data_IF_836281439688
#
_entry.id   IF_836281439688
#
_cell.length_a   1.000
_cell.length_b   1.000
_cell.length_c   1.000
_cell.angle_alpha   90.00
_cell.angle_beta   90.00
_cell.angle_gamma   90.00
#
_symmetry.space_group_name_H-M   'P 1'
#
loop_
_entity.id
_entity.type
_entity.pdbx_description
1 polymer ?
#
# COMPACT_ATOMS: atom_id res chain seq x y z
N UNK A 1 -42.76 2.54 23.17
CA UNK A 1 -41.85 3.26 22.01
C UNK A 1 -40.80 2.88 22.33
N UNK A 2 -40.00 1.45 22.42
CA UNK A 2 -39.03 1.59 20.75
C UNK A 2 -38.37 2.77 20.09
N UNK A 3 -37.25 2.30 20.49
CA UNK A 3 -35.71 2.65 19.92
C UNK A 3 -34.68 2.80 20.91
N UNK A 4 -34.15 0.88 20.89
CA UNK A 4 -33.37 0.23 21.57
C UNK A 4 -33.10 -0.90 20.39
N UNK A 5 -32.07 -0.35 19.63
CA UNK A 5 -31.59 -1.24 18.30
C UNK A 5 -30.50 -1.22 17.18
N UNK A 6 -29.83 -0.33 16.95
CA UNK A 6 -29.30 0.01 15.50
C UNK A 6 -27.48 0.51 16.02
N UNK A 7 -26.96 0.50 17.19
CA UNK A 7 -25.39 1.00 16.85
C UNK A 7 -24.58 0.09 17.21
N UNK A 8 -25.04 -1.67 17.31
CA UNK A 8 -24.45 -2.80 18.02
C UNK A 8 -24.26 -3.94 16.61
N UNK A 9 -24.69 -3.88 15.53
CA UNK A 9 -24.35 -4.98 14.70
C UNK A 9 -23.56 -4.85 13.72
N UNK A 10 -22.95 -3.53 13.38
CA UNK A 10 -21.39 -3.82 12.30
C UNK A 10 -20.35 -4.41 13.05
N UNK A 11 -20.42 -4.64 14.43
CA UNK A 11 -18.81 -4.77 15.02
C UNK A 11 -18.08 -6.22 14.85
N UNK A 12 -18.94 -7.38 14.21
CA UNK A 12 -18.56 -9.05 14.09
C UNK A 12 -19.34 -9.44 13.07
N UNK A 13 -19.13 -9.30 11.68
CA UNK A 13 -19.53 -9.91 10.78
C UNK A 13 -18.20 -10.01 10.37
N UNK A 14 -17.87 -11.47 10.55
CA UNK A 14 -16.51 -11.68 10.71
C UNK A 14 -15.62 -11.81 9.10
N UNK A 15 -14.09 -11.48 9.70
CA UNK A 15 -13.45 -11.21 8.68
C UNK A 15 -12.87 -12.22 7.69
N UNK A 16 -13.84 -13.41 7.62
CA UNK A 16 -14.00 -14.78 6.82
C UNK A 16 -15.07 -14.29 5.90
N UNK A 17 -16.24 -13.62 6.23
CA UNK A 17 -17.04 -13.76 5.22
C UNK A 17 -17.08 -12.86 4.08
N UNK A 18 -16.19 -11.90 4.56
CA UNK A 18 -15.98 -10.52 2.96
C UNK A 18 -15.15 -11.29 2.15
N UNK A 19 -14.12 -12.27 2.39
CA UNK A 19 -13.53 -12.62 1.86
C UNK A 19 -14.49 -13.82 0.43
N UNK A 20 -14.82 -14.57 1.37
CA UNK A 20 -16.28 -15.45 0.54
C UNK A 20 -17.03 -14.74 -0.45
N UNK A 21 -17.62 -13.59 0.21
CA UNK A 21 -18.23 -12.79 -0.60
C UNK A 21 -17.30 -12.56 -2.03
N UNK A 22 -15.94 -11.83 -1.71
CA UNK A 22 -15.47 -11.18 -3.16
C UNK A 22 -15.05 -12.59 -3.69
N UNK A 23 -15.44 -13.78 -3.67
CA UNK A 23 -15.02 -15.08 -4.55
C UNK A 23 -16.11 -15.06 -4.89
N UNK A 24 -16.90 -15.28 -4.43
CA UNK A 24 -18.85 -15.36 -5.09
C UNK A 24 -19.01 -14.44 -6.09
N UNK A 25 -18.55 -13.11 -5.85
CA UNK A 25 -18.83 -11.95 -6.45
C UNK A 25 -17.57 -12.06 -7.88
N UNK A 26 -16.45 -12.54 -7.77
CA UNK A 26 -15.76 -13.14 -8.76
C UNK A 26 -15.53 -13.83 -9.48
N UNK A 27 -16.86 -15.00 -9.20
CA UNK A 27 -17.42 -16.16 -9.87
C UNK A 27 -18.65 -15.65 -10.78
N UNK A 28 -19.13 -14.51 -10.98
CA UNK A 28 -19.46 -13.52 -11.47
C UNK A 28 -21.39 -13.69 -10.55
N UNK A 29 -21.22 -13.90 -9.30
CA UNK A 29 -22.55 -13.58 -8.37
C UNK A 29 -22.56 -11.91 -8.25
N UNK A 30 -23.84 -11.18 -8.68
CA UNK A 30 -23.83 -10.02 -8.79
C UNK A 30 -24.63 -9.76 -7.44
N UNK A 31 -25.07 -10.37 -7.25
CA UNK A 31 -26.21 -10.01 -5.69
C UNK A 31 -24.81 -9.79 -4.59
N UNK A 32 -23.97 -11.23 -4.55
CA UNK A 32 -22.74 -10.91 -3.37
C UNK A 32 -22.10 -9.50 -3.86
N UNK A 33 -21.49 -9.61 -4.81
CA UNK A 33 -21.07 -8.06 -5.57
C UNK A 33 -21.87 -6.40 -5.12
N UNK A 34 -23.14 -6.29 -5.86
CA UNK A 34 -23.88 -5.71 -5.25
C UNK A 34 -24.21 -5.31 -3.20
N UNK A 35 -24.20 -6.43 -2.77
CA UNK A 35 -23.86 -6.60 -1.27
C UNK A 35 -22.72 -6.28 -0.46
N UNK A 36 -21.59 -5.89 -1.46
CA UNK A 36 -20.45 -5.97 -0.65
C UNK A 36 -20.22 -4.77 -1.26
N UNK A 37 -20.89 -4.14 -2.46
CA UNK A 37 -20.75 -2.62 -2.83
C UNK A 37 -21.83 -1.47 -1.45
N UNK A 38 -22.95 -1.90 -1.38
CA UNK A 38 -23.91 -1.60 -0.46
C UNK A 38 -23.12 -1.73 1.23
N UNK A 39 -22.87 -2.71 1.76
CA UNK A 39 -22.27 -2.64 3.15
C UNK A 39 -20.83 -1.88 3.63
N UNK A 40 -20.08 -2.20 2.26
CA UNK A 40 -18.40 -0.69 1.96
C UNK A 40 -18.86 0.45 1.53
N UNK A 41 -19.94 0.99 1.35
CA UNK A 41 -19.92 2.72 0.88
C UNK A 41 -19.30 3.12 1.90
N UNK A 42 -19.67 3.05 3.75
CA UNK A 42 -19.06 4.01 4.28
C UNK A 42 -17.83 3.43 4.23
N UNK A 43 -17.07 2.62 4.32
CA UNK A 43 -15.07 2.13 3.94
C UNK A 43 -14.69 2.73 2.97
N UNK A 44 -15.35 2.55 1.87
CA UNK A 44 -15.02 3.90 0.79
C UNK A 44 -15.33 5.39 0.70
N UNK A 45 -16.45 5.60 1.66
CA UNK A 45 -16.13 7.34 1.63
C UNK A 45 -15.38 7.27 2.38
N UNK A 46 -15.13 6.46 3.81
CA UNK A 46 -13.68 7.51 4.37
C UNK A 46 -12.60 6.76 3.64
N UNK A 47 -12.16 6.39 2.40
CA UNK A 47 -10.97 6.36 2.25
C UNK A 47 -11.02 7.39 1.24
N UNK A 48 -12.24 7.69 0.29
CA UNK A 48 -12.39 9.03 -0.13
C UNK A 48 -12.01 10.23 0.39
N UNK A 49 -12.52 10.35 1.31
CA UNK A 49 -12.44 11.55 2.27
C UNK A 49 -11.16 11.71 2.79
N UNK A 50 -10.30 10.68 3.10
CA UNK A 50 -8.97 11.19 3.86
C UNK A 50 -7.96 11.26 2.62
N UNK A 51 -8.01 10.95 1.39
CA UNK A 51 -7.44 11.65 0.23
C UNK A 51 -8.17 13.21 -0.31
N UNK A 52 -9.13 13.35 -0.42
CA UNK A 52 -9.74 14.60 -0.75
C UNK A 52 -9.52 15.45 0.44
N UNK A 53 -9.70 15.17 1.42
CA UNK A 53 -9.36 16.08 3.04
C UNK A 53 -10.61 16.45 2.99
N UNK A 54 -12.12 16.18 2.99
CA UNK A 54 -13.21 16.78 3.14
C UNK A 54 -14.61 15.61 2.91
N UNK A 55 -15.78 16.18 4.01
CA UNK A 55 -16.37 14.87 3.80
C UNK A 55 -16.54 14.65 2.01
N UNK A 56 -16.93 13.17 2.04
CA UNK A 56 -17.34 12.80 0.61
C UNK A 56 -19.35 12.46 0.84
N UNK A 57 -20.11 12.78 -0.14
CA UNK A 57 -21.38 12.29 -0.14
C UNK A 57 -21.37 11.06 -1.38
N UNK A 58 -23.12 10.67 -1.60
CA UNK A 58 -23.09 9.84 -2.73
C UNK A 58 -23.31 10.45 -3.85
N UNK A 59 -23.44 11.62 -3.98
CA UNK A 59 -23.05 12.52 -5.05
C UNK A 59 -22.21 12.85 -5.64
N UNK A 60 -21.06 12.79 -4.56
CA UNK A 60 -19.67 13.15 -4.90
C UNK A 60 -18.86 12.34 -6.24
N UNK A 61 -18.18 13.27 -7.41
CA UNK A 61 -17.81 12.07 -8.39
C UNK A 61 -16.72 11.46 -7.46
N UNK A 62 -16.27 12.11 -7.15
CA UNK A 62 -14.71 10.60 -5.62
C UNK A 62 -15.43 9.86 -5.33
N UNK A 63 -16.68 9.54 -5.22
CA UNK A 63 -17.36 8.28 -4.57
C UNK A 63 -18.04 7.54 -5.40
N UNK A 64 -18.40 8.26 -6.60
CA UNK A 64 -18.29 6.99 -7.72
C UNK A 64 -17.16 6.35 -8.14
N UNK A 65 -16.02 7.27 -8.48
CA UNK A 65 -14.50 6.75 -8.68
C UNK A 65 -14.06 5.47 -7.58
N UNK A 66 -14.28 6.24 -6.09
CA UNK A 66 -14.17 5.60 -5.14
C UNK A 66 -14.91 3.67 -5.28
N UNK A 67 -16.30 4.06 -5.85
CA UNK A 67 -17.28 2.65 -6.08
C UNK A 67 -16.51 1.78 -7.31
N UNK A 68 -16.20 2.28 -8.15
CA UNK A 68 -15.78 1.86 -9.42
C UNK A 68 -14.26 1.06 -9.01
N UNK A 69 -13.08 1.78 -7.88
CA UNK A 69 -11.53 1.51 -7.72
C UNK A 69 -12.03 0.03 -7.39
N UNK A 70 -13.44 0.35 -6.03
CA UNK A 70 -14.11 -0.80 -5.02
C UNK A 70 -14.20 -2.22 -5.77
N UNK A 71 -14.70 -2.26 -7.06
CA UNK A 71 -15.21 -2.67 -7.95
C UNK A 71 -13.70 -3.60 -8.49
N UNK A 72 -12.98 -2.95 -8.96
CA UNK A 72 -11.42 -3.28 -9.40
C UNK A 72 -10.71 -4.34 -8.56
N UNK A 73 -10.98 -3.61 -7.09
CA UNK A 73 -10.58 -4.66 -6.03
C UNK A 73 -11.15 -5.93 -6.10
N UNK A 74 -12.51 -5.64 -5.77
CA UNK A 74 -13.18 -7.02 -6.33
C UNK A 74 -12.43 -8.85 -7.19
N UNK A 75 -12.72 -7.87 -8.34
CA UNK A 75 -12.04 -8.14 -9.38
C UNK A 75 -10.73 -8.72 -9.59
N UNK A 76 -9.64 -8.18 -8.94
CA UNK A 76 -8.14 -8.16 -9.03
C UNK A 76 -7.58 -8.85 -7.71
N UNK A 77 -8.59 -9.01 -6.53
CA UNK A 77 -7.99 -9.91 -4.96
C UNK A 77 -7.57 -10.82 -5.66
N UNK A 78 -6.53 -10.92 -4.91
CA UNK A 78 -5.43 -12.62 -4.50
C UNK A 78 -5.32 -12.65 -3.05
N UNK A 79 -6.40 -14.04 -2.65
CA UNK A 79 -6.02 -14.70 -1.36
C UNK A 79 -4.60 -14.68 -0.80
N UNK A 80 -3.87 -15.10 -2.02
CA UNK A 80 -2.72 -15.51 -1.75
C UNK A 80 -1.52 -14.58 -1.42
N UNK A 81 -1.09 -13.94 -2.32
CA UNK A 81 -0.57 -12.58 -2.15
C UNK A 81 -0.94 -11.38 -1.13
N UNK A 82 -2.22 -11.51 -0.91
CA UNK A 82 -2.35 -10.11 -0.35
C UNK A 82 -3.07 -10.16 0.98
N UNK A 83 -2.87 -9.58 1.94
CA UNK A 83 -2.89 -9.48 3.21
C UNK A 83 -4.35 -9.65 3.94
N UNK A 84 -5.36 -8.88 3.11
CA UNK A 84 -6.23 -8.84 3.46
C UNK A 84 -7.09 -8.18 2.48
N UNK A 85 -8.69 -8.10 2.21
CA UNK A 85 -9.51 -7.57 1.16
C UNK A 85 -9.48 -6.06 0.92
N UNK A 86 -9.81 -5.77 2.47
CA UNK A 86 -10.14 -4.13 2.70
C UNK A 86 -8.26 -3.67 2.30
N UNK A 87 -7.46 -4.34 3.18
CA UNK A 87 -6.05 -3.17 3.03
C UNK A 87 -5.83 -3.35 1.51
N UNK A 88 -6.35 -4.13 0.66
CA UNK A 88 -5.73 -4.09 -1.03
C UNK A 88 -7.15 -3.04 -1.47
N UNK A 89 -8.11 -3.17 -1.03
CA UNK A 89 -9.38 -2.31 -1.54
C UNK A 89 -8.50 -0.72 -1.09
N UNK A 90 -8.33 -0.46 0.30
CA UNK A 90 -7.80 0.53 0.50
C UNK A 90 -6.64 1.32 -0.72
N UNK A 91 -5.40 -0.13 -1.11
CA UNK A 91 -4.57 0.77 -1.84
C UNK A 91 -5.48 1.51 -3.32
N UNK A 92 -6.17 0.29 -3.67
CA UNK A 92 -6.68 0.19 -4.90
C UNK A 92 -7.82 1.55 -4.82
N UNK A 93 -8.62 1.98 -3.94
CA UNK A 93 -9.07 2.80 -4.19
C UNK A 93 -8.25 4.44 -3.53
N UNK A 94 -7.49 4.65 -2.87
CA UNK A 94 -6.77 5.58 -2.69
C UNK A 94 -6.06 6.01 -3.97
N UNK A 95 -5.35 5.24 -4.35
CA UNK A 95 -4.42 5.08 -5.84
C UNK A 95 -5.98 6.21 -6.89
N UNK A 96 -6.70 5.27 -7.38
CA UNK A 96 -7.91 5.72 -8.59
C UNK A 96 -8.46 6.88 -7.56
N UNK A 97 -8.58 7.44 -6.50
CA UNK A 97 -8.89 8.88 -6.45
C UNK A 97 -7.95 9.88 -6.22
N UNK A 98 -6.69 9.66 -5.87
CA UNK A 98 -5.87 10.82 -6.05
C UNK A 98 -5.18 10.64 -7.89
N UNK A 99 -5.50 9.48 -8.42
CA UNK A 99 -5.22 9.36 -10.12
C UNK A 99 -6.42 10.81 -10.60
N UNK A 100 -7.57 10.32 -10.43
CA UNK A 100 -9.18 11.40 -10.63
C UNK A 100 -8.20 12.73 -10.03
N UNK A 101 -7.90 13.11 -9.30
CA UNK A 101 -7.64 14.03 -8.80
C UNK A 101 -6.85 14.88 -9.53
N UNK A 102 -5.50 14.46 -9.64
CA UNK A 102 -4.20 14.62 -10.24
C UNK A 102 -5.15 14.66 -11.76
N UNK A 103 -6.19 14.31 -12.68
CA UNK A 103 -6.82 14.22 -13.82
C UNK A 103 -7.55 15.63 -14.27
N UNK A 104 -8.12 16.07 -13.22
CA UNK A 104 -8.94 16.72 -12.59
C UNK A 104 -8.28 18.10 -12.80
N UNK A 105 -7.77 18.56 -11.80
CA UNK A 105 -6.44 19.37 -11.70
C UNK A 105 -5.52 19.92 -13.06
N UNK A 106 -5.33 18.75 -13.76
CA UNK A 106 -4.70 18.97 -15.04
C UNK A 106 -5.91 19.41 -15.66
N UNK A 107 -6.37 18.58 -16.01
CA UNK A 107 -7.94 19.01 -16.80
C UNK A 107 -8.56 20.89 -16.65
N UNK A 108 -8.53 21.27 -15.46
CA UNK A 108 -8.39 22.83 -15.11
C UNK A 108 -7.77 23.56 -15.58
N UNK A 109 -6.26 22.95 -15.16
CA UNK A 109 -5.22 24.02 -15.81
C UNK A 109 -5.11 23.51 -17.55
N UNK A 110 -5.67 22.89 -17.98
CA UNK A 110 -5.46 22.26 -19.46
C UNK A 110 -6.70 23.03 -20.02
N UNK A 111 -7.63 23.43 -19.93
CA UNK A 111 -8.61 24.01 -20.20
C UNK A 111 -8.12 25.89 -20.96
N UNK A 112 -7.22 25.79 -21.16
CA UNK A 112 -6.11 26.63 -21.93
C UNK A 112 -5.17 25.71 -22.81
N UNK A 113 -5.38 25.80 -23.83
CA UNK A 113 -4.07 24.54 -25.31
C UNK A 113 -4.43 23.23 -25.39
N UNK A 114 -4.98 22.85 -26.37
CA UNK A 114 -5.16 21.67 -27.35
C UNK A 114 -3.68 21.82 -28.23
N UNK A 115 -3.02 20.96 -28.52
CA UNK A 115 -2.85 19.49 -29.29
C UNK A 115 -1.48 18.85 -29.58
N UNK A 116 -1.23 18.40 -29.98
CA UNK A 116 -0.56 16.78 -29.49
C UNK A 116 1.28 16.72 -30.15
N UNK A 117 1.29 15.38 -29.89
CA UNK A 117 2.07 14.12 -30.55
C UNK A 117 3.48 13.91 -30.54
N UNK A 118 3.96 12.93 -29.77
CA UNK A 118 4.81 11.76 -30.28
C UNK A 118 6.76 11.85 -30.66
N UNK A 119 7.36 10.65 -29.62
CA UNK A 119 8.32 10.26 -29.99
C UNK A 119 8.84 9.68 -31.11
N UNK A 120 10.07 8.64 -31.44
CA UNK A 120 11.21 8.48 -30.77
C UNK A 120 12.49 8.77 -31.20
N UNK A 121 13.68 8.28 -30.60
CA UNK A 121 14.97 7.54 -30.74
C UNK A 121 16.27 8.09 -30.87
N UNK A 122 17.70 7.35 -30.32
CA UNK A 122 18.86 7.19 -30.89
C UNK A 122 19.70 6.22 -30.51
N UNK A 123 19.69 5.20 -30.89
CA UNK A 123 20.94 4.48 -30.73
C UNK A 123 21.87 4.04 -29.63
N UNK A 124 22.12 2.43 -29.30
CA UNK A 124 23.42 1.85 -29.02
C UNK A 124 24.55 1.86 -28.91
N UNK A 125 25.91 1.57 -28.29
CA UNK A 125 26.80 0.84 -28.55
C UNK A 125 27.41 -0.43 -27.45
N UNK A 126 27.59 -1.53 -28.28
CA UNK A 126 28.07 -2.81 -27.39
C UNK A 126 29.50 -3.27 -27.64
N UNK A 127 30.32 -3.21 -26.91
CA UNK A 127 31.46 -3.40 -26.82
C UNK A 127 32.51 -3.10 -25.60
N UNK A 128 32.38 -4.81 -24.88
CA UNK A 128 33.30 -5.38 -23.91
C UNK A 128 32.45 -6.46 -23.10
N UNK A 129 32.30 -7.21 -23.26
CA UNK A 129 31.38 -7.90 -22.41
C UNK A 129 32.32 -8.73 -21.10
N UNK A 130 33.61 -8.55 -21.41
CA UNK A 130 33.98 -9.27 -20.02
C UNK A 130 34.63 -8.76 -18.77
N UNK A 131 35.97 -7.83 -19.23
CA UNK A 131 36.05 -7.00 -18.51
C UNK A 131 35.10 -6.09 -17.59
N UNK A 132 34.54 -5.16 -18.64
CA UNK A 132 33.19 -4.75 -18.44
C UNK A 132 31.98 -5.04 -17.10
N UNK A 133 32.04 -6.41 -17.17
CA UNK A 133 30.77 -7.55 -16.01
C UNK A 133 31.86 -7.37 -14.82
N UNK A 134 32.94 -7.56 -14.98
CA UNK A 134 33.75 -7.82 -13.82
C UNK A 134 33.88 -6.50 -12.69
N UNK A 135 34.36 -5.15 -13.78
CA UNK A 135 34.10 -4.11 -13.35
C UNK A 135 32.84 -3.33 -13.35
N UNK A 136 31.66 -4.01 -13.52
CA UNK A 136 30.25 -3.33 -13.81
C UNK A 136 29.68 -4.09 -11.94
N UNK A 137 30.54 -5.84 -11.99
CA UNK A 137 29.79 -6.41 -10.31
C UNK A 137 30.68 -5.45 -9.36
N UNK A 138 31.88 -5.34 -9.44
CA UNK A 138 32.77 -4.59 -8.23
C UNK A 138 32.10 -2.59 -8.01
N UNK A 139 31.16 -2.13 -9.74
CA UNK A 139 31.03 -1.05 -9.12
C UNK A 139 29.59 -1.13 -8.29
N UNK A 140 29.01 -2.47 -8.90
CA UNK A 140 27.63 -2.12 -8.29
C UNK A 140 27.49 -2.53 -6.61
N UNK A 141 28.44 -3.51 -6.22
CA UNK A 141 29.29 -4.11 -4.81
C UNK A 141 29.64 -2.71 -4.13
N UNK A 142 30.27 -1.67 -4.62
CA UNK A 142 30.20 -0.37 -4.36
C UNK A 142 29.12 0.10 -3.73
N UNK A 143 27.83 0.71 -5.11
CA UNK A 143 26.68 1.22 -4.55
C UNK A 143 26.06 0.82 -3.70
N UNK A 144 25.96 -0.64 -3.18
CA UNK A 144 25.06 -1.41 -2.78
C UNK A 144 25.59 -1.07 -1.36
N UNK A 145 27.36 -1.28 -1.08
CA UNK A 145 27.78 -0.54 0.26
C UNK A 145 27.03 0.87 1.02
N UNK A 146 27.42 1.47 -0.37
CA UNK A 146 26.68 2.68 0.00
C UNK A 146 24.93 2.94 0.26
N UNK A 147 24.56 2.47 -0.77
CA UNK A 147 22.89 2.31 0.03
C UNK A 147 22.77 1.68 1.15
N UNK A 148 23.51 0.64 1.38
CA UNK A 148 23.74 -0.36 3.38
C UNK A 148 23.72 0.63 4.26
N UNK A 149 25.17 1.96 4.15
CA UNK A 149 25.10 3.03 4.93
C UNK A 149 24.26 3.96 5.16
N UNK A 150 23.22 4.51 3.65
CA UNK A 150 22.63 5.71 3.62
C UNK A 150 20.90 4.66 4.49
N UNK A 151 20.65 3.40 4.34
CA UNK A 151 19.48 2.86 4.88
C UNK A 151 20.06 3.11 6.44
N UNK A 152 21.23 2.61 6.89
CA UNK A 152 21.56 2.38 8.38
C UNK A 152 21.25 3.68 9.28
N UNK A 153 22.13 4.71 8.13
CA UNK A 153 21.55 6.38 9.07
C UNK A 153 19.65 6.87 9.17
N UNK A 154 19.76 6.27 7.72
CA UNK A 154 17.96 6.03 7.95
C UNK A 154 16.91 5.69 8.97
N UNK A 155 18.27 4.65 9.58
CA UNK A 155 17.20 3.45 10.26
C UNK A 155 17.66 4.16 11.72
N UNK A 156 18.59 4.92 11.94
CA UNK A 156 19.18 4.98 13.51
C UNK A 156 18.37 6.27 13.64
N UNK A 157 17.84 7.28 12.62
CA UNK A 157 16.40 8.32 13.06
C UNK A 157 15.47 7.77 14.06
N UNK A 158 15.54 6.10 13.85
CA UNK A 158 14.25 5.66 14.41
C UNK A 158 14.52 4.74 15.76
N UNK A 159 15.82 5.11 16.07
CA UNK A 159 16.38 4.42 17.01
C UNK A 159 16.51 2.66 16.59
N UNK A 160 16.64 2.85 15.64
CA UNK A 160 16.57 1.09 14.97
C UNK A 160 18.31 0.63 14.33
N UNK A 161 18.57 -0.24 14.12
CA UNK A 161 20.22 -0.83 14.04
C UNK A 161 20.03 -1.96 12.87
N UNK A 162 20.44 -3.06 12.12
CA UNK A 162 20.76 -3.75 11.89
C UNK A 162 20.85 -5.13 12.55
N UNK A 163 21.59 -4.72 14.02
CA UNK A 163 21.42 -5.76 14.20
C UNK A 163 20.46 -5.81 15.54
N UNK A 164 19.37 -4.66 15.53
CA UNK A 164 18.12 -4.80 16.29
C UNK A 164 17.19 -5.70 14.90
N UNK A 165 17.09 -5.36 13.75
CA UNK A 165 16.40 -5.98 13.06
C UNK A 165 16.64 -7.49 13.14
N UNK A 166 18.03 -8.12 12.81
CA UNK A 166 18.24 -9.35 13.78
C UNK A 166 17.38 -10.00 14.00
N UNK A 167 17.01 -9.38 15.82
CA UNK A 167 16.60 -9.81 16.44
C UNK A 167 15.11 -9.85 17.00
N UNK A 168 14.41 -8.58 15.72
CA UNK A 168 13.01 -8.55 15.92
C UNK A 168 12.11 -8.66 14.86
N UNK A 169 12.90 -9.15 13.78
CA UNK A 169 12.58 -9.53 11.88
C UNK A 169 11.56 -10.60 13.06
N UNK A 170 10.31 -11.26 12.37
CA UNK A 170 9.49 -11.96 12.51
C UNK A 170 9.99 -13.34 12.08
N UNK A 171 10.77 -14.22 12.49
CA UNK A 171 10.65 -15.84 12.11
C UNK A 171 9.59 -16.66 11.03
N UNK A 172 8.45 -16.70 11.57
CA UNK A 172 7.47 -17.17 10.26
C UNK A 172 7.11 -16.60 9.41
N UNK A 173 6.98 -16.79 8.16
CA UNK A 173 6.87 -16.35 6.75
C UNK A 173 5.66 -15.45 6.62
N UNK A 174 4.38 -16.11 7.62
CA UNK A 174 3.30 -15.16 7.53
C UNK A 174 3.26 -14.24 8.48
N UNK A 175 4.05 -13.92 9.57
CA UNK A 175 4.48 -12.77 10.28
C UNK A 175 5.44 -12.05 9.13
N UNK A 176 6.17 -12.76 8.57
CA UNK A 176 7.25 -11.76 7.81
C UNK A 176 6.28 -10.85 6.56
N UNK A 177 5.69 -11.95 6.02
CA UNK A 177 4.66 -11.45 4.89
C UNK A 177 3.74 -9.92 5.09
N UNK A 178 3.15 -10.63 6.57
CA UNK A 178 1.90 -9.66 6.83
C UNK A 178 2.39 -8.19 7.42
N UNK A 179 3.42 -8.55 8.26
CA UNK A 179 4.44 -6.98 8.50
C UNK A 179 5.07 -6.31 7.15
N UNK A 180 5.17 -6.68 5.79
CA UNK A 180 5.92 -6.45 4.85
C UNK A 180 4.52 -5.57 4.14
N UNK A 181 3.20 -6.09 4.31
CA UNK A 181 2.02 -5.48 3.79
C UNK A 181 1.73 -4.65 4.15
N UNK A 182 2.17 -4.69 5.42
CA UNK A 182 1.72 -3.44 6.78
C UNK A 182 2.52 -2.10 6.16
N UNK A 183 3.62 -2.91 5.79
CA UNK A 183 4.82 -1.46 6.19
C UNK A 183 4.27 -1.24 4.18
N UNK A 184 3.69 -2.06 3.30
CA UNK A 184 3.18 -1.22 1.84
C UNK A 184 2.39 -0.10 1.98
N UNK A 185 0.88 -0.54 2.74
CA UNK A 185 0.08 -0.02 3.36
C UNK A 185 0.48 1.36 3.79
N UNK A 186 1.40 1.55 4.52
CA UNK A 186 2.41 2.86 5.34
C UNK A 186 2.95 3.87 4.52
N UNK A 187 3.53 3.35 3.79
CA UNK A 187 4.28 3.79 2.32
C UNK A 187 3.97 4.62 1.23
N UNK A 188 2.74 3.67 0.94
CA UNK A 188 1.87 4.50 0.08
C UNK A 188 0.31 5.29 0.07
N UNK A 189 0.34 4.83 1.57
CA UNK A 189 -0.69 5.77 2.22
C UNK A 189 -0.58 7.07 2.69
N UNK A 190 0.04 8.13 2.37
CA UNK A 190 -0.10 9.73 2.75
C UNK A 190 -0.03 10.02 3.77
N UNK A 191 -1.38 9.72 4.76
CA UNK A 191 -1.20 10.05 6.21
C UNK A 191 -0.51 9.37 6.85
N UNK A 192 -0.13 8.02 6.42
CA UNK A 192 0.46 7.07 7.57
C UNK A 192 2.09 7.36 7.07
N UNK A 193 2.33 7.49 6.17
CA UNK A 193 3.83 8.04 5.55
C UNK A 193 4.56 9.40 6.76
N UNK A 194 3.41 10.08 6.19
CA UNK A 194 3.27 11.82 7.04
C UNK A 194 3.53 11.54 8.72
N UNK A 195 2.32 10.95 9.11
CA UNK A 195 2.67 10.09 10.47
C UNK A 195 4.02 9.28 10.86
N UNK A 196 4.22 8.34 10.22
CA UNK A 196 5.42 7.64 10.31
C UNK A 196 6.79 8.78 10.02
N UNK A 197 7.26 9.89 9.32
CA UNK A 197 8.01 10.38 9.16
C UNK A 197 8.00 11.69 10.56
N UNK A 198 7.26 12.14 10.82
CA UNK A 198 6.82 13.29 12.02
C UNK A 198 6.72 13.23 12.93
N UNK A 199 6.33 11.55 13.43
CA UNK A 199 5.97 11.28 14.98
C UNK A 199 7.23 9.83 15.15
N UNK A 200 7.39 9.31 14.26
CA UNK A 200 9.00 8.16 14.13
C UNK A 200 7.87 7.14 15.00
N UNK A 201 6.91 6.98 14.73
CA UNK A 201 5.87 5.73 14.87
C UNK A 201 5.37 5.44 14.35
N UNK A 202 4.49 4.14 14.31
CA UNK A 202 3.14 3.73 13.42
C UNK A 202 1.97 4.00 13.87
N UNK A 203 0.89 4.09 13.20
CA UNK A 203 -0.36 4.43 13.03
C UNK A 203 -1.18 3.49 13.73
N UNK A 204 -0.91 2.87 15.15
CA UNK A 204 -1.48 1.60 15.11
C UNK A 204 -3.35 1.37 15.09
N UNK A 205 -3.80 2.26 15.47
CA UNK A 205 -5.37 2.51 15.69
C UNK A 205 -6.05 2.51 14.30
N UNK A 206 -5.22 3.14 13.31
CA UNK A 206 -5.65 3.29 12.15
C UNK A 206 -5.69 1.65 10.95
N UNK A 207 -4.49 1.39 11.32
CA UNK A 207 -3.52 -0.21 10.48
C UNK A 207 -4.82 -1.35 11.29
N UNK A 208 -4.74 -1.47 12.51
CA UNK A 208 -5.63 -2.01 13.02
C UNK A 208 -7.10 -2.75 12.79
N UNK A 209 -7.25 -1.56 11.68
CA UNK A 209 -9.39 -1.28 11.20
C UNK A 209 -8.75 -2.26 9.49
N UNK A 210 -7.75 -1.88 9.20
CA UNK A 210 -7.26 -2.46 7.39
C UNK A 210 -6.96 -3.98 7.64
N UNK A 211 -6.04 -4.58 8.36
CA UNK A 211 -5.54 -5.75 8.62
C UNK A 211 -6.23 -6.56 9.40
N UNK A 212 -6.07 -7.87 8.97
CA UNK A 212 -6.32 -9.06 10.09
C UNK A 212 -5.85 -9.26 10.71
N UNK A 213 -4.80 -8.76 11.53
CA UNK A 213 -3.85 -9.25 12.46
C UNK A 213 -4.16 -8.33 13.65
N UNK A 214 -4.24 -8.90 14.91
CA UNK A 214 -4.20 -8.35 16.12
C UNK A 214 -3.62 -7.28 15.84
N UNK A 215 -3.73 -5.83 17.24
CA UNK A 215 -3.00 -5.44 17.46
C UNK A 215 -2.03 -5.54 18.15
N UNK A 216 -1.77 -6.85 18.92
CA UNK A 216 -0.65 -7.05 20.06
C UNK A 216 -0.07 -7.51 18.94
N UNK A 217 -0.13 -8.04 17.63
CA UNK A 217 0.86 -8.80 16.65
C UNK A 217 1.42 -7.52 15.89
N UNK A 218 0.18 -6.32 15.81
CA UNK A 218 1.56 -4.82 15.07
C UNK A 218 2.61 -4.61 15.96
N UNK A 219 2.13 -4.42 17.26
CA UNK A 219 3.11 -4.00 18.05
C UNK A 219 4.17 -4.93 18.22
N UNK A 220 3.80 -5.81 17.76
CA UNK A 220 5.30 -7.20 18.70
C UNK A 220 6.09 -6.85 17.34
N UNK A 221 5.83 -6.45 16.03
CA UNK A 221 6.59 -6.52 15.08
C UNK A 221 6.79 -5.10 14.40
N UNK A 222 6.46 -4.26 14.92
CA UNK A 222 6.42 -2.68 14.78
C UNK A 222 7.52 -2.26 14.17
N UNK A 223 8.74 -2.96 14.93
CA UNK A 223 10.17 -2.14 14.66
C UNK A 223 10.55 -2.29 13.29
N UNK A 224 10.23 -4.06 12.68
CA UNK A 224 10.67 -4.56 11.38
C UNK A 224 9.70 -3.82 10.76
N UNK A 225 7.97 -3.44 10.75
CA UNK A 225 7.29 -2.84 10.00
C UNK A 225 7.94 -1.28 9.43
N UNK A 226 8.17 -0.73 10.61
CA UNK A 226 9.18 0.54 10.27
C UNK A 226 10.51 0.51 9.25
N UNK A 227 11.10 -0.46 9.38
CA UNK A 227 12.08 -0.70 8.83
C UNK A 227 12.00 -0.93 7.18
N UNK A 228 10.89 -1.73 7.06
CA UNK A 228 10.08 -2.23 5.94
C UNK A 228 9.39 -1.32 5.13
N UNK A 229 9.10 -0.36 5.80
CA UNK A 229 8.06 1.04 5.06
C UNK A 229 9.62 2.18 4.97
N UNK A 230 10.34 2.78 5.63
CA UNK A 230 11.63 3.18 5.33
C UNK A 230 12.54 2.86 4.01
N UNK A 231 12.34 1.21 4.15
CA UNK A 231 12.76 0.67 2.89
C UNK A 231 12.21 0.89 1.74
N UNK A 232 10.84 0.54 1.77
CA UNK A 232 9.84 0.85 0.50
C UNK A 232 9.77 2.86 0.04
N UNK A 233 10.13 3.46 1.20
CA UNK A 233 10.01 5.04 0.82
C UNK A 233 10.95 5.57 0.10
N UNK A 234 12.19 4.64 0.97
CA UNK A 234 13.61 5.06 -0.21
C UNK A 234 14.33 5.08 -1.64
N UNK A 235 14.91 5.56 -2.11
CA UNK A 235 15.54 4.93 -3.43
C UNK A 235 16.62 3.56 -3.85
N UNK A 236 16.73 3.32 -2.65
CA UNK A 236 17.75 2.04 -2.47
C UNK A 236 17.53 1.25 -3.45
N UNK A 237 17.65 1.78 -4.60
CA UNK A 237 17.78 0.08 -5.81
C UNK A 237 18.57 -1.05 -5.54
N UNK A 238 20.14 -0.83 -5.25
CA UNK A 238 20.32 -2.02 -5.58
C UNK A 238 20.10 -3.11 -4.18
N UNK A 239 19.53 -2.34 -2.73
CA UNK A 239 19.18 -3.00 -1.64
C UNK A 239 18.33 -3.78 -1.80
N UNK A 240 16.91 -2.98 -2.45
CA UNK A 240 15.47 -3.58 -2.67
C UNK A 240 15.85 -4.69 -3.21
N UNK A 241 16.82 -4.71 -4.43
CA UNK A 241 17.00 -5.55 -5.20
C UNK A 241 18.09 -6.86 -4.79
N UNK A 242 18.91 -7.05 -3.77
CA UNK A 242 19.06 -7.90 -3.16
C UNK A 242 18.38 -8.72 -1.97
N UNK A 243 17.11 -7.82 -1.59
CA UNK A 243 16.27 -7.99 -0.72
C UNK A 243 14.91 -9.08 -1.63
N UNK A 244 14.86 -8.82 -2.87
CA UNK A 244 13.67 -9.25 -3.33
C UNK A 244 14.05 -10.90 -3.76
N UNK A 245 15.49 -11.33 -3.80
CA UNK A 245 15.99 -12.70 -3.74
C UNK A 245 15.56 -13.47 -2.39
N UNK A 246 14.71 -12.85 -1.20
CA UNK A 246 14.84 -13.33 0.06
C UNK A 246 13.53 -13.44 0.46
N UNK A 247 12.67 -12.51 -0.48
CA UNK A 247 11.41 -11.92 -0.24
C UNK A 247 10.24 -12.75 -0.78
N UNK A 248 10.33 -13.09 -1.77
CA UNK A 248 9.38 -13.96 -2.67
C UNK A 248 9.69 -15.63 -2.07
#
# INVERSE_FOLDING_TARGET
MLLSSLSGRFERVEKSDTEIMVLQAQSGDEQALNDLLFSYSPFMKKVASQVCKRFIDDHDDEYSVALSAFNEAVQKFDQIHNASFLTFAHMVIRRRVIDFIRKESRQAEFSHDFMPAIDPESHNCVADHAASIAYTIKEQDKKRREEIYLYEEKLQEYGLSFGTLVKVSPVHQDARKTSIQIAQLVAETDEYKHYLMDKKKLPIKEIENLVKVSRKTIERNRKYIIAMALLQMSDLHFLKDYLKGWLN
#
